data_IF_773118867530
#
_entry.id   IF_773118867530
#
_cell.length_a   1.000
_cell.length_b   1.000
_cell.length_c   1.000
_cell.angle_alpha   90.00
_cell.angle_beta   90.00
_cell.angle_gamma   90.00
#
_symmetry.space_group_name_H-M   'P 1'
#
loop_
_entity.id
_entity.type
_entity.pdbx_description
1 polymer ?
#
# COMPACT_ATOMS: atom_id res chain seq x y z
N UNK A 1 2.77 1.60 8.07
CA UNK A 1 2.27 0.73 7.17
C UNK A 1 2.90 0.88 5.64
N UNK A 2 3.12 2.06 5.17
CA UNK A 2 4.04 2.26 3.73
C UNK A 2 5.21 1.94 3.90
N UNK A 3 6.22 2.65 5.07
CA UNK A 3 7.38 1.99 5.16
C UNK A 3 8.17 0.88 5.87
N UNK A 4 6.90 -0.24 6.52
CA UNK A 4 6.88 -1.31 6.75
C UNK A 4 6.67 -2.46 4.82
N UNK A 5 5.85 -1.73 4.16
CA UNK A 5 5.79 -2.13 2.71
C UNK A 5 6.82 -1.90 2.00
N UNK A 6 7.50 -1.24 1.96
CA UNK A 6 8.69 -0.76 1.62
C UNK A 6 10.31 -1.34 2.02
N UNK A 7 9.85 -1.83 3.25
CA UNK A 7 10.72 -2.83 3.60
C UNK A 7 10.67 -4.09 3.38
N UNK A 8 9.69 -4.66 3.59
CA UNK A 8 9.30 -6.42 2.84
C UNK A 8 9.57 -6.17 1.28
N UNK A 9 9.54 -5.36 0.55
CA UNK A 9 10.06 -5.41 -0.94
C UNK A 9 11.51 -4.81 -0.92
N UNK A 10 12.26 -4.34 0.19
CA UNK A 10 13.78 -4.49 0.13
C UNK A 10 13.67 -5.35 0.35
N UNK A 11 13.39 -6.33 1.42
CA UNK A 11 14.12 -7.70 1.65
C UNK A 11 14.02 -8.97 0.43
N UNK A 12 12.71 -8.86 -0.39
CA UNK A 12 12.70 -9.52 -1.61
C UNK A 12 13.46 -8.98 -2.58
N UNK A 13 13.80 -7.80 -2.88
CA UNK A 13 14.94 -7.59 -3.83
C UNK A 13 16.34 -8.01 -3.62
N UNK A 14 16.57 -7.49 -2.32
CA UNK A 14 17.76 -8.22 -1.54
C UNK A 14 17.85 -9.82 -2.17
N UNK A 15 16.96 -10.23 -1.59
CA UNK A 15 17.19 -12.13 -2.15
C UNK A 15 16.82 -12.17 -3.47
N UNK A 16 16.46 -11.55 -4.07
CA UNK A 16 16.13 -12.07 -5.51
C UNK A 16 17.49 -11.54 -6.43
N UNK A 17 17.98 -10.47 -5.72
CA UNK A 17 19.76 -10.36 -5.99
C UNK A 17 21.11 -11.37 -5.54
N UNK A 18 20.89 -12.28 -4.90
CA UNK A 18 21.92 -12.65 -3.88
C UNK A 18 21.42 -14.41 -4.63
N UNK A 19 21.17 -14.65 -5.30
CA UNK A 19 20.83 -16.10 -5.91
C UNK A 19 22.11 -17.18 -5.24
N UNK A 20 21.90 -18.11 -4.88
CA UNK A 20 22.92 -18.88 -4.69
C UNK A 20 23.17 -18.88 -3.24
N UNK A 21 23.24 -19.91 -2.22
CA UNK A 21 23.94 -21.24 -2.03
C UNK A 21 23.02 -22.31 -1.05
N UNK A 22 22.08 -22.49 -0.94
CA UNK A 22 21.33 -23.14 -0.04
C UNK A 22 19.57 -23.41 -0.18
N UNK A 23 18.83 -22.39 -0.40
CA UNK A 23 17.13 -22.49 -1.08
C UNK A 23 17.33 -23.31 -2.09
N UNK A 24 15.94 -24.60 -1.85
CA UNK A 24 15.70 -25.23 -2.99
C UNK A 24 14.21 -24.58 -3.28
N UNK A 25 13.71 -25.01 -4.41
CA UNK A 25 12.56 -24.19 -5.02
C UNK A 25 11.15 -24.36 -4.37
N UNK A 26 11.12 -25.09 -3.42
CA UNK A 26 10.07 -25.14 -2.36
C UNK A 26 10.02 -23.89 -1.66
N UNK A 27 11.12 -23.41 -0.97
CA UNK A 27 11.47 -22.82 0.10
C UNK A 27 11.43 -21.22 -0.52
N UNK A 28 11.94 -21.20 -1.97
CA UNK A 28 11.50 -20.05 -2.86
C UNK A 28 10.03 -19.58 -2.91
N UNK A 29 9.16 -20.56 -3.06
CA UNK A 29 8.18 -20.43 -3.49
C UNK A 29 7.08 -19.63 -1.98
N UNK A 30 7.58 -20.51 -1.09
CA UNK A 30 6.94 -19.89 0.18
C UNK A 30 7.20 -18.75 0.93
N UNK A 31 8.87 -18.30 0.45
CA UNK A 31 9.05 -17.07 0.76
C UNK A 31 8.18 -16.21 -0.46
N UNK A 32 8.16 -16.40 -1.44
CA UNK A 32 6.99 -15.44 -2.57
C UNK A 32 6.21 -15.76 -1.95
N UNK A 33 5.32 -16.58 -1.61
CA UNK A 33 4.22 -16.88 -1.09
C UNK A 33 3.58 -15.71 0.21
N UNK A 34 4.41 -15.94 1.20
CA UNK A 34 4.51 -14.78 2.11
C UNK A 34 4.50 -13.12 1.68
N UNK A 35 5.35 -13.52 1.20
CA UNK A 35 6.03 -11.97 0.79
C UNK A 35 4.82 -11.26 0.11
N UNK A 36 4.35 -11.76 -0.87
CA UNK A 36 3.11 -11.62 -1.79
C UNK A 36 1.58 -11.24 -0.73
N UNK A 37 1.42 -12.52 0.01
CA UNK A 37 0.73 -11.57 1.22
C UNK A 37 0.91 -10.62 2.12
N UNK A 38 2.05 -10.38 2.41
CA UNK A 38 1.92 -9.17 3.62
C UNK A 38 1.99 -7.82 2.64
N UNK A 39 2.64 -7.93 1.65
CA UNK A 39 2.46 -7.07 0.72
C UNK A 39 0.84 -6.55 -0.28
N UNK A 40 0.11 -7.71 -0.09
CA UNK A 40 -1.52 -7.57 -0.41
C UNK A 40 -2.21 -7.07 1.04
N UNK A 41 -1.89 -7.13 2.28
CA UNK A 41 -2.17 -6.66 3.15
C UNK A 41 -1.81 -5.55 3.63
N UNK A 42 -0.99 -5.01 3.16
CA UNK A 42 -0.22 -3.58 3.53
C UNK A 42 -1.20 -3.03 2.58
N UNK A 43 -0.87 -3.62 1.20
CA UNK A 43 -2.14 -2.18 0.31
C UNK A 43 -3.37 -2.14 0.59
N UNK A 44 -3.77 -3.47 1.36
CA UNK A 44 -5.29 -3.54 1.72
C UNK A 44 -5.91 -2.39 2.91
N UNK A 45 -4.20 -2.24 3.85
CA UNK A 45 -4.93 -1.57 5.37
C UNK A 45 -4.58 -0.23 4.67
N UNK A 46 -3.42 0.49 3.56
CA UNK A 46 -3.48 1.83 3.23
C UNK A 46 -4.51 1.93 2.36
N UNK A 47 -5.29 1.37 1.58
CA UNK A 47 -6.15 1.68 0.97
C UNK A 47 -7.20 2.12 1.97
N UNK A 48 -7.52 1.45 2.32
CA UNK A 48 -8.90 1.39 3.70
C UNK A 48 -8.48 2.73 4.88
N UNK A 49 -7.35 2.80 5.18
CA UNK A 49 -6.97 4.30 5.78
C UNK A 49 -6.93 5.47 5.32
N UNK A 50 -6.25 5.26 3.45
CA UNK A 50 -6.87 6.37 2.63
C UNK A 50 -7.75 6.75 2.69
N UNK A 51 -8.69 5.69 2.01
CA UNK A 51 -10.08 6.30 1.57
C UNK A 51 -11.13 6.60 3.13
N UNK A 52 -11.24 6.32 4.40
CA UNK A 52 -11.28 7.35 5.79
C UNK A 52 -10.64 8.12 6.01
N UNK A 53 -9.42 8.40 5.54
CA UNK A 53 -9.17 10.09 5.76
C UNK A 53 -9.61 10.48 5.01
N UNK A 54 -9.99 10.30 3.65
CA UNK A 54 -10.44 11.40 2.44
C UNK A 54 -12.19 11.14 2.88
N UNK A 55 -12.87 10.72 3.09
CA UNK A 55 -14.28 10.49 3.83
C UNK A 55 -14.00 11.75 5.21
N UNK A 56 -13.28 11.56 6.09
CA UNK A 56 -13.13 12.15 6.82
C UNK A 56 -12.90 13.94 6.50
N UNK A 57 -11.79 14.33 5.55
CA UNK A 57 -11.37 15.41 5.00
C UNK A 57 -12.74 16.51 4.24
N UNK A 58 -13.73 15.35 3.98
CA UNK A 58 -15.00 15.93 3.10
C UNK A 58 -16.30 16.23 4.27
N UNK A 59 -15.94 15.39 4.78
CA UNK A 59 -17.46 15.94 6.30
C UNK A 59 -16.83 17.29 7.21
N UNK A 60 -15.27 17.24 7.03
CA UNK A 60 -14.66 18.09 8.02
C UNK A 60 -14.73 19.59 7.10
N UNK A 61 -14.78 19.73 5.69
CA UNK A 61 -14.66 20.57 4.10
C UNK A 61 -16.58 21.40 4.56
N UNK A 62 -17.19 19.97 4.80
CA UNK A 62 -18.55 20.54 4.48
C UNK A 62 -18.65 21.26 6.08
N UNK A 63 -18.40 20.91 6.70
CA UNK A 63 -18.31 21.88 8.05
C UNK A 63 -18.04 23.01 8.16
N UNK A 64 -16.81 23.34 7.41
CA UNK A 64 -15.96 24.70 7.91
C UNK A 64 -15.99 25.34 6.33
N UNK A 65 -16.81 25.21 5.13
CA UNK A 65 -16.60 25.73 3.64
C UNK A 65 -15.43 25.35 2.81
N UNK A 66 -14.70 25.06 3.40
CA UNK A 66 -14.14 24.03 2.27
C UNK A 66 -13.95 23.12 0.90
N UNK A 67 -15.21 23.14 1.05
CA UNK A 67 -15.42 22.19 0.34
C UNK A 67 -14.72 21.89 -1.35
N UNK A 68 -14.41 23.03 -1.98
CA UNK A 68 -13.50 23.48 -3.36
C UNK A 68 -12.89 22.69 -3.24
N UNK A 69 -11.68 23.19 -2.17
CA UNK A 69 -10.21 22.76 -1.77
C UNK A 69 -9.80 21.20 -1.92
N UNK A 70 -10.90 20.88 -1.26
CA UNK A 70 -11.11 19.10 -1.08
C UNK A 70 -11.09 18.01 -2.44
N UNK A 71 -12.23 18.70 -3.23
CA UNK A 71 -12.60 18.42 -4.52
C UNK A 71 -11.55 18.51 -5.41
N UNK A 72 -10.54 19.73 -5.35
CA UNK A 72 -9.38 19.62 -6.18
C UNK A 72 -8.51 18.21 -5.48
N UNK A 73 -8.40 18.32 -4.69
CA UNK A 73 -7.39 17.06 -4.17
C UNK A 73 -7.86 15.85 -4.07
N UNK A 74 -9.23 15.26 -4.33
CA UNK A 74 -9.73 14.26 -3.96
C UNK A 74 -10.85 13.45 -5.08
N UNK A 75 -11.02 14.84 -5.62
CA UNK A 75 -12.59 14.78 -6.83
C UNK A 75 -12.62 13.97 -7.92
N UNK A 76 -11.17 13.52 -8.90
CA UNK A 76 -11.22 12.96 -9.84
C UNK A 76 -11.22 11.71 -9.69
N UNK A 77 -12.37 10.72 -10.25
CA UNK A 77 -12.39 9.27 -10.24
C UNK A 77 -11.26 8.62 -10.94
N UNK A 78 -10.89 9.53 -11.74
CA UNK A 78 -10.15 8.26 -12.86
C UNK A 78 -9.17 7.88 -12.83
N UNK A 79 -7.83 8.32 -11.88
CA UNK A 79 -6.40 7.83 -11.43
C UNK A 79 -6.46 7.67 -10.11
N UNK A 80 -7.07 7.12 -8.87
CA UNK A 80 -7.04 6.14 -8.05
C UNK A 80 -6.86 4.76 -7.58
N UNK A 81 -5.08 5.00 -7.31
CA UNK A 81 -4.70 3.81 -7.23
C UNK A 81 -4.89 3.21 -5.88
N UNK A 82 -5.47 3.92 -4.94
CA UNK A 82 -6.34 3.57 -3.65
C UNK A 82 -7.24 2.19 -3.63
#
# INVERSE_FOLDING_TARGET
LMERSSESLKELKSLVRSGALSMNDKERIELIDRIYNEVKEYRAATSYFTRKNISVSFVRAAKKGEMARVNALYGSADNRYW
#
